data_IF_116040023341
#
_entry.id   IF_116040023341
#
_cell.length_a   1.000
_cell.length_b   1.000
_cell.length_c   1.000
_cell.angle_alpha   90.00
_cell.angle_beta   90.00
_cell.angle_gamma   90.00
#
_symmetry.space_group_name_H-M   'P 1'
#
loop_
_entity.id
_entity.type
_entity.pdbx_description
1 polymer ?
#
# COMPACT_ATOMS: atom_id res chain seq x y z
N UNK A 1 10.29 70.54 10.31
CA UNK A 1 9.62 69.19 9.79
C UNK A 1 9.16 68.40 10.44
N UNK A 2 7.90 68.30 11.35
CA UNK A 2 7.22 67.90 11.84
C UNK A 2 6.94 67.27 12.22
N UNK A 3 6.70 66.80 13.44
CA UNK A 3 6.65 65.03 14.44
C UNK A 3 4.84 65.22 14.38
N UNK A 4 4.68 63.94 14.34
CA UNK A 4 3.54 63.56 13.84
C UNK A 4 3.10 62.15 15.02
N UNK A 5 2.18 62.38 16.02
CA UNK A 5 1.73 61.36 16.70
C UNK A 5 0.46 61.92 16.66
N UNK A 6 -0.63 60.86 16.50
CA UNK A 6 -1.81 60.72 16.60
C UNK A 6 -2.27 59.11 16.66
N UNK A 7 -2.86 58.76 17.80
CA UNK A 7 -3.65 57.74 17.99
C UNK A 7 -4.75 57.63 17.21
N UNK A 8 -5.46 56.15 16.79
CA UNK A 8 -6.86 56.19 16.67
C UNK A 8 -7.11 54.64 16.57
N UNK A 9 -7.66 54.40 17.96
CA UNK A 9 -8.42 52.69 18.20
C UNK A 9 -9.46 53.02 17.58
N UNK A 10 -9.94 51.94 16.70
CA UNK A 10 -11.66 51.78 16.94
C UNK A 10 -12.01 50.22 16.29
N UNK A 11 -12.49 49.56 17.90
CA UNK A 11 -13.02 48.55 18.07
C UNK A 11 -14.09 47.80 17.41
N UNK A 12 -14.18 46.56 17.45
CA UNK A 12 -15.46 45.79 17.21
C UNK A 12 -15.45 44.95 15.23
N UNK A 13 -15.89 43.87 14.80
CA UNK A 13 -17.07 43.15 16.07
C UNK A 13 -16.50 41.53 15.28
N UNK A 14 -16.95 40.50 16.49
CA UNK A 14 -17.59 39.30 16.51
C UNK A 14 -16.97 38.34 15.17
N UNK A 15 -16.25 37.32 16.37
CA UNK A 15 -16.21 35.47 16.26
C UNK A 15 -17.49 34.90 15.92
N UNK A 16 -17.69 34.73 14.35
CA UNK A 16 -18.24 33.13 14.03
C UNK A 16 -17.30 32.35 14.50
N UNK A 17 -18.17 31.50 15.90
CA UNK A 17 -18.14 29.67 16.26
C UNK A 17 -19.50 29.51 15.35
N UNK A 18 -18.87 28.63 14.12
CA UNK A 18 -19.56 26.89 14.65
C UNK A 18 -18.87 25.66 14.29
N UNK A 19 -19.06 25.29 15.57
CA UNK A 19 -19.48 23.93 16.27
C UNK A 19 -19.66 23.49 14.98
N UNK A 20 -19.53 22.04 14.19
CA UNK A 20 -19.44 20.58 14.76
C UNK A 20 -19.19 19.83 13.81
N UNK A 21 -17.84 18.65 14.67
CA UNK A 21 -17.79 17.21 13.75
C UNK A 21 -17.08 16.46 14.63
N UNK A 22 -17.84 16.03 15.66
CA UNK A 22 -16.91 14.97 16.17
C UNK A 22 -16.82 13.88 15.48
N UNK A 23 -15.85 13.13 15.27
CA UNK A 23 -15.58 12.15 14.72
C UNK A 23 -15.00 10.83 15.80
N UNK A 24 -15.93 10.67 16.97
CA UNK A 24 -15.80 9.99 18.17
C UNK A 24 -16.00 8.02 17.31
N UNK A 25 -15.03 8.01 16.89
CA UNK A 25 -14.68 6.61 16.34
C UNK A 25 -14.68 5.83 17.75
N UNK A 26 -15.71 4.89 17.76
CA UNK A 26 -16.12 3.98 18.74
C UNK A 26 -15.41 2.91 18.87
N UNK A 27 -14.23 2.67 19.76
CA UNK A 27 -13.90 1.54 19.78
C UNK A 27 -14.27 0.35 20.90
N UNK A 28 -15.13 -0.59 20.04
CA UNK A 28 -15.90 -1.78 20.88
C UNK A 28 -14.84 -2.95 20.68
N UNK A 29 -14.20 -3.19 21.94
CA UNK A 29 -13.40 -3.95 22.14
C UNK A 29 -13.71 -5.29 22.32
N UNK A 30 -14.27 -6.14 21.88
CA UNK A 30 -14.90 -7.24 21.79
C UNK A 30 -13.60 -8.82 21.43
N UNK A 31 -13.28 -9.61 22.51
CA UNK A 31 -11.94 -10.68 22.26
C UNK A 31 -13.10 -11.79 22.21
N UNK A 32 -12.18 -12.50 21.19
CA UNK A 32 -12.58 -13.98 21.26
C UNK A 32 -13.94 -14.96 20.87
N UNK A 33 -13.89 -15.17 19.23
CA UNK A 33 -14.45 -16.88 19.35
C UNK A 33 -14.01 -16.79 18.12
N UNK A 34 -13.31 -18.10 17.15
CA UNK A 34 -12.95 -18.58 15.72
C UNK A 34 -14.03 -19.51 15.89
N UNK A 35 -15.07 -19.35 15.06
CA UNK A 35 -15.74 -20.84 14.18
C UNK A 35 -16.04 -20.29 12.28
N UNK A 36 -15.90 -21.46 11.96
CA UNK A 36 -15.46 -21.30 10.87
C UNK A 36 -17.27 -21.04 9.78
N UNK A 37 -16.97 -20.56 8.83
CA UNK A 37 -17.74 -19.93 8.42
C UNK A 37 -17.84 -19.88 6.30
N UNK A 38 -17.30 -20.57 5.58
CA UNK A 38 -17.32 -20.67 4.06
C UNK A 38 -18.50 -20.21 3.58
N UNK A 39 -18.79 -18.63 2.98
CA UNK A 39 -20.14 -18.09 2.51
C UNK A 39 -18.97 -16.87 1.47
N UNK A 40 -19.19 -17.12 0.12
CA UNK A 40 -18.94 -16.01 -0.63
C UNK A 40 -18.97 -14.36 -0.56
N UNK A 41 -18.22 -13.85 -0.27
CA UNK A 41 -18.46 -12.57 0.01
C UNK A 41 -16.85 -11.84 -0.11
N UNK A 42 -17.27 -11.15 -1.96
CA UNK A 42 -16.41 -10.94 -2.67
C UNK A 42 -15.23 -9.34 -1.76
N UNK A 43 -14.59 -9.68 -0.79
CA UNK A 43 -13.76 -9.18 -0.02
C UNK A 43 -12.93 -8.93 -0.77
N UNK A 44 -12.65 -7.09 -0.34
CA UNK A 44 -11.07 -6.59 -1.13
C UNK A 44 -9.99 -7.06 -0.52
N UNK A 45 -9.90 -8.24 0.03
CA UNK A 45 -8.63 -8.48 0.69
C UNK A 45 -7.93 -10.00 0.24
N UNK A 46 -7.44 -10.04 0.83
CA UNK A 46 -6.26 -11.95 0.43
C UNK A 46 -4.96 -12.03 1.96
N UNK A 47 -5.38 -12.75 2.53
CA UNK A 47 -4.86 -13.24 3.43
C UNK A 47 -3.45 -14.30 2.86
N UNK A 48 -3.90 -14.58 2.08
CA UNK A 48 -2.37 -15.79 0.85
C UNK A 48 -1.43 -14.53 0.60
N UNK A 49 -2.28 -13.02 -0.04
CA UNK A 49 -1.20 -12.48 0.10
C UNK A 49 -0.78 -11.75 1.07
N UNK A 50 -1.29 -11.74 2.46
CA UNK A 50 -0.70 -11.23 3.02
C UNK A 50 0.22 -11.92 3.67
N UNK A 51 0.06 -13.40 3.68
CA UNK A 51 1.15 -14.62 3.75
C UNK A 51 2.17 -14.35 2.71
N UNK A 52 1.93 -13.89 1.69
CA UNK A 52 3.20 -13.87 0.61
C UNK A 52 3.62 -13.02 1.28
N UNK A 53 3.41 -12.02 0.86
CA UNK A 53 3.93 -10.29 1.35
C UNK A 53 4.89 -10.56 2.60
N UNK A 54 4.00 -10.98 3.53
CA UNK A 54 4.84 -11.21 4.78
C UNK A 54 5.91 -12.01 4.82
N UNK A 55 6.12 -13.35 4.16
CA UNK A 55 7.21 -14.02 4.01
C UNK A 55 8.17 -13.24 2.91
N UNK A 56 7.80 -12.94 2.10
CA UNK A 56 9.06 -12.02 1.48
C UNK A 56 9.69 -11.15 2.28
N UNK A 57 8.76 -10.18 3.16
CA UNK A 57 9.59 -9.26 3.70
C UNK A 57 10.49 -9.84 5.07
N UNK A 58 10.43 -10.99 5.56
CA UNK A 58 10.89 -12.02 6.08
C UNK A 58 11.95 -12.49 5.59
N UNK A 59 12.05 -13.13 4.41
CA UNK A 59 13.09 -13.12 3.77
C UNK A 59 14.03 -12.49 3.21
N UNK A 60 13.28 -10.99 2.75
CA UNK A 60 14.43 -10.05 2.55
C UNK A 60 15.32 -9.74 3.74
N UNK A 61 14.36 -9.31 5.57
CA UNK A 61 14.91 -9.11 6.38
C UNK A 61 15.99 -9.68 6.72
N UNK A 62 15.96 -11.28 6.36
CA UNK A 62 16.97 -12.11 7.30
C UNK A 62 18.60 -12.20 5.99
N UNK A 63 17.85 -12.37 4.57
CA UNK A 63 18.85 -12.60 3.91
C UNK A 63 20.00 -11.82 3.40
N UNK A 64 19.13 -10.33 3.25
CA UNK A 64 19.84 -9.26 2.91
C UNK A 64 21.19 -8.25 3.58
N UNK A 65 22.55 -9.00 4.19
CA UNK A 65 23.15 -8.09 4.85
C UNK A 65 22.82 -6.20 4.60
N UNK A 66 22.32 -5.89 3.53
CA UNK A 66 22.20 -4.82 2.13
C UNK A 66 21.16 -3.94 3.27
N UNK A 67 20.28 -4.39 4.41
CA UNK A 67 18.83 -4.06 4.62
C UNK A 67 19.39 -3.39 5.99
N UNK A 68 20.34 -3.04 6.55
CA UNK A 68 20.22 -2.56 7.61
C UNK A 68 18.96 -2.52 8.80
N UNK A 69 18.45 -1.41 8.07
CA UNK A 69 16.73 -1.47 8.84
C UNK A 69 16.14 -1.23 7.72
N UNK A 70 15.43 -2.59 7.19
CA UNK A 70 14.62 -2.72 6.65
C UNK A 70 13.65 -2.13 6.34
N UNK A 71 12.63 -1.63 7.92
CA UNK A 71 11.59 -0.68 8.32
C UNK A 71 11.78 0.72 7.29
N UNK A 72 12.58 0.87 7.15
CA UNK A 72 12.98 2.12 6.06
C UNK A 72 13.19 2.27 4.97
N UNK A 73 13.80 1.56 4.08
CA UNK A 73 14.22 1.08 2.99
C UNK A 73 12.39 -0.01 2.04
N UNK A 74 11.79 -0.52 3.11
CA UNK A 74 10.89 -1.48 2.17
C UNK A 74 8.98 -0.66 2.94
N UNK A 75 8.37 -0.81 1.55
CA UNK A 75 6.90 -0.95 1.98
C UNK A 75 5.83 -1.85 1.29
N UNK A 76 4.64 -2.34 1.80
CA UNK A 76 3.93 -2.66 0.94
C UNK A 76 2.80 -1.38 0.19
N UNK A 77 2.47 -1.83 -1.02
CA UNK A 77 1.48 -0.78 -1.16
C UNK A 77 0.30 -2.07 -1.46
N UNK A 78 -1.26 -1.14 -1.46
CA UNK A 78 -2.52 -1.81 -2.44
C UNK A 78 -3.59 -1.53 -2.26
N UNK A 79 -4.05 -1.63 -3.86
CA UNK A 79 -5.33 -0.61 -3.93
C UNK A 79 -6.35 -0.74 -3.10
N UNK A 80 -6.37 -1.28 -1.90
CA UNK A 80 -7.92 -1.36 -0.97
C UNK A 80 -7.47 -1.51 0.44
N UNK A 81 -8.08 -0.42 0.70
CA UNK A 81 -8.01 0.38 2.21
C UNK A 81 -7.87 -1.03 3.39
N UNK A 82 -8.93 -2.13 2.85
CA UNK A 82 -9.18 -3.18 3.46
C UNK A 82 -7.91 -4.45 3.34
N UNK A 83 -7.55 -4.40 2.94
CA UNK A 83 -6.13 -4.99 2.51
C UNK A 83 -4.87 -4.56 3.54
N UNK A 84 -4.98 -3.11 3.34
CA UNK A 84 -4.33 -2.06 4.27
C UNK A 84 -4.52 -2.65 5.94
N UNK A 85 -5.63 -2.60 6.17
CA UNK A 85 -5.80 -2.89 7.94
C UNK A 85 -5.85 -4.64 8.04
N UNK A 86 -5.59 -4.97 7.19
CA UNK A 86 -5.64 -6.75 7.11
C UNK A 86 -3.81 -6.93 7.36
N UNK A 87 -3.23 -6.61 6.60
CA UNK A 87 -1.84 -6.61 6.39
C UNK A 87 -1.43 -5.58 8.05
N UNK A 88 -2.20 -4.97 8.29
CA UNK A 88 -1.77 -4.32 9.87
C UNK A 88 -2.02 -5.05 11.07
N UNK A 89 -2.70 -5.71 11.00
CA UNK A 89 -3.34 -7.21 11.77
C UNK A 89 -2.32 -8.10 11.75
N UNK A 90 -1.55 -8.32 10.67
CA UNK A 90 -0.15 -9.32 11.00
C UNK A 90 0.99 -8.60 11.06
N UNK A 91 1.53 -7.66 10.39
CA UNK A 91 2.45 -7.25 10.37
C UNK A 91 2.87 -5.70 11.25
N UNK A 92 4.36 -5.88 11.85
CA UNK A 92 4.62 -4.81 12.94
C UNK A 92 4.59 -3.73 12.55
N UNK A 93 4.15 -2.34 13.28
CA UNK A 93 3.33 -1.43 13.33
C UNK A 93 5.13 -0.30 12.28
N UNK A 94 6.01 -0.91 12.67
CA UNK A 94 6.90 -0.01 11.96
C UNK A 94 7.19 -0.72 10.91
N UNK A 95 6.26 -1.51 10.03
CA UNK A 95 6.69 -1.72 8.37
C UNK A 95 5.58 -0.94 7.70
N UNK A 96 5.51 0.16 7.33
CA UNK A 96 4.84 0.68 6.16
C UNK A 96 3.90 -0.18 5.32
N UNK A 97 2.69 0.33 5.22
CA UNK A 97 1.59 -0.17 4.55
C UNK A 97 0.44 0.49 4.24
N UNK A 98 0.14 0.69 2.90
CA UNK A 98 -0.21 2.15 2.16
C UNK A 98 -1.16 1.36 1.24
N UNK A 99 -2.16 2.80 0.86
CA UNK A 99 -3.15 2.40 -0.47
C UNK A 99 -2.02 3.37 -1.47
N UNK A 100 -2.14 2.83 -3.15
CA UNK A 100 -2.39 3.55 -4.03
C UNK A 100 -1.80 5.16 -3.78
N UNK A 101 -3.26 5.84 -3.16
CA UNK A 101 -3.53 6.87 -3.12
C UNK A 101 -2.02 7.42 -2.36
N UNK A 102 -2.21 7.08 -0.94
CA UNK A 102 -1.47 7.82 0.14
C UNK A 102 -0.11 6.95 -0.16
N UNK A 103 0.41 6.39 -1.17
CA UNK A 103 2.12 6.20 -1.50
C UNK A 103 2.54 7.78 -2.75
N UNK A 104 1.55 8.78 -2.68
CA UNK A 104 1.40 9.16 -3.75
C UNK A 104 3.07 10.38 -3.16
N UNK A 105 4.24 10.50 -4.07
CA UNK A 105 5.46 11.28 -3.67
C UNK A 105 6.04 10.81 -2.47
N UNK A 106 5.99 9.45 -2.07
CA UNK A 106 6.68 8.42 -1.39
C UNK A 106 7.57 8.13 -2.15
N UNK A 107 8.61 7.52 -1.59
CA UNK A 107 9.40 6.38 -2.30
C UNK A 107 10.19 5.29 -1.68
N UNK A 108 10.07 4.21 -2.06
CA UNK A 108 10.70 3.29 -1.24
C UNK A 108 12.14 2.58 -2.11
N UNK A 109 13.10 2.14 -1.45
CA UNK A 109 13.70 1.12 -1.80
C UNK A 109 13.75 -0.11 -2.45
N UNK A 110 12.51 -0.57 -1.70
CA UNK A 110 12.12 -1.92 -2.45
C UNK A 110 10.26 -1.46 -2.13
N UNK A 111 9.82 -1.70 -3.16
CA UNK A 111 8.12 -2.00 -2.94
C UNK A 111 7.62 -3.16 -3.07
N UNK A 112 6.76 -3.64 -2.16
CA UNK A 112 6.01 -4.74 -2.17
C UNK A 112 4.35 -4.60 -2.50
N UNK A 113 4.07 -4.62 -3.80
CA UNK A 113 2.72 -4.34 -4.41
C UNK A 113 1.78 -5.71 -4.01
N UNK A 114 0.28 -5.76 -3.49
CA UNK A 114 -0.96 -6.78 -3.33
C UNK A 114 -1.31 -6.36 -4.02
N UNK A 115 -2.16 -6.94 -5.32
CA UNK A 115 -3.02 -6.61 -6.12
C UNK A 115 -4.06 -6.83 -5.27
N UNK A 116 -4.54 -8.01 -4.64
CA UNK A 116 -5.32 -8.37 -4.43
C UNK A 116 -6.33 -9.56 -5.35
N UNK A 117 -6.90 -10.41 -5.19
CA UNK A 117 -7.87 -10.89 -5.51
C UNK A 117 -9.37 -9.93 -5.82
N UNK A 118 -9.56 -9.22 -6.94
CA UNK A 118 -11.10 -8.69 -6.71
C UNK A 118 -12.07 -9.29 -7.61
N UNK A 119 -12.66 -10.47 -6.80
CA UNK A 119 -14.07 -10.14 -7.33
C UNK A 119 -14.26 -10.95 -9.23
N UNK A 120 -15.25 -10.59 -10.04
CA UNK A 120 -15.04 -10.84 -11.33
C UNK A 120 -15.06 -9.75 -11.94
N UNK A 121 -14.23 -8.15 -10.97
CA UNK A 121 -13.54 -7.18 -12.11
C UNK A 121 -12.32 -6.67 -11.19
N UNK A 122 -11.25 -6.25 -11.73
CA UNK A 122 -9.96 -5.86 -11.10
C UNK A 122 -10.33 -4.32 -10.72
N UNK A 123 -11.71 -3.90 -11.20
CA UNK A 123 -11.70 -2.40 -10.33
C UNK A 123 -10.82 -1.36 -10.25
N UNK A 124 -10.35 -1.05 -9.14
CA UNK A 124 -9.53 -0.07 -9.14
C UNK A 124 -8.37 -0.44 -9.42
N UNK A 125 -7.57 -1.19 -9.86
CA UNK A 125 -6.52 -1.62 -10.38
C UNK A 125 -6.42 -1.39 -12.27
N UNK A 126 -8.34 -0.71 -12.81
CA UNK A 126 -8.15 -0.35 -14.60
C UNK A 126 -7.82 0.85 -14.20
N UNK A 127 -7.16 1.69 -13.35
CA UNK A 127 -6.79 3.13 -13.29
C UNK A 127 -5.14 3.06 -13.62
N UNK A 128 -5.31 3.32 -15.07
CA UNK A 128 -3.59 3.15 -15.51
C UNK A 128 -2.53 4.67 -14.61
N UNK A 129 -3.60 5.89 -13.71
CA UNK A 129 -2.69 6.26 -13.23
C UNK A 129 -2.03 5.52 -11.66
N UNK A 130 -3.36 4.95 -11.07
CA UNK A 130 -3.22 4.30 -10.03
C UNK A 130 -1.81 3.14 -10.09
N UNK A 131 -1.81 2.35 -11.28
CA UNK A 131 -0.91 1.14 -11.51
C UNK A 131 0.50 2.40 -11.64
N UNK A 132 0.51 3.22 -12.57
CA UNK A 132 1.42 4.10 -12.82
C UNK A 132 2.37 4.66 -11.83
N UNK A 133 1.32 5.21 -10.41
CA UNK A 133 2.09 5.88 -9.03
C UNK A 133 2.59 4.61 -8.68
N UNK A 134 1.77 2.90 -8.11
CA UNK A 134 2.31 1.91 -7.93
C UNK A 134 3.54 1.46 -7.88
N UNK A 135 3.32 1.33 -9.51
CA UNK A 135 4.83 0.68 -10.07
C UNK A 135 6.22 1.39 -10.13
N UNK A 136 5.99 2.78 -10.00
CA UNK A 136 7.08 3.51 -10.10
C UNK A 136 7.43 4.08 -8.72
N UNK A 137 7.16 3.48 -7.58
CA UNK A 137 6.97 3.92 -5.87
C UNK A 137 8.48 3.35 -5.78
N UNK A 138 8.98 2.18 -6.32
CA UNK A 138 10.42 1.91 -6.21
C UNK A 138 11.45 2.10 -6.81
N UNK A 139 12.39 2.41 -5.87
CA UNK A 139 14.06 2.90 -6.43
C UNK A 139 14.91 1.49 -6.98
N UNK A 140 14.69 0.38 -6.24
CA UNK A 140 15.54 -0.96 -6.46
C UNK A 140 14.92 -2.15 -7.03
N UNK A 141 13.90 -2.20 -6.45
CA UNK A 141 12.69 -3.93 -6.79
C UNK A 141 11.52 -3.66 -6.32
N UNK A 142 10.67 -4.03 -7.02
CA UNK A 142 9.14 -4.36 -7.35
C UNK A 142 9.04 -5.43 -7.33
N UNK A 143 8.13 -6.32 -6.09
CA UNK A 143 7.58 -7.47 -5.95
C UNK A 143 6.09 -7.17 -5.93
N UNK A 144 5.71 -7.98 -7.04
CA UNK A 144 4.29 -7.67 -7.65
C UNK A 144 3.64 -9.70 -6.86
N UNK A 145 2.48 -9.09 -5.93
CA UNK A 145 2.15 -10.61 -5.69
C UNK A 145 0.21 -10.30 -6.40
N UNK A 146 -0.12 -11.31 -6.83
CA UNK A 146 -1.61 -11.06 -7.35
C UNK A 146 -1.59 -12.38 -8.42
N UNK A 147 -2.89 -12.59 -8.91
CA UNK A 147 -3.68 -13.74 -10.11
C UNK A 147 -3.07 -13.12 -11.27
N UNK A 148 -2.06 -13.01 -11.69
CA UNK A 148 -1.37 -13.09 -12.90
C UNK A 148 -2.46 -13.13 -14.51
N UNK A 149 -2.96 -14.30 -14.11
CA UNK A 149 -4.40 -14.41 -15.26
C UNK A 149 -5.26 -13.55 -15.17
N UNK A 150 -5.79 -13.26 -13.90
CA UNK A 150 -6.94 -12.15 -14.13
C UNK A 150 -6.62 -10.94 -14.40
N UNK A 151 -5.28 -10.47 -13.79
CA UNK A 151 -4.54 -8.93 -14.30
C UNK A 151 -4.87 -9.35 -15.64
N UNK A 152 -4.34 -9.84 -16.61
CA UNK A 152 -3.72 -10.08 -17.80
C UNK A 152 -5.29 -10.12 -18.45
N UNK A 153 -6.23 -11.02 -17.93
CA UNK A 153 -7.94 -10.72 -18.88
C UNK A 153 -8.45 -9.78 -18.62
N UNK A 154 -8.53 -8.95 -17.50
CA UNK A 154 -9.16 -7.59 -16.72
C UNK A 154 -8.71 -6.18 -17.76
N UNK A 155 -7.21 -6.21 -18.04
CA UNK A 155 -7.31 -4.53 -18.61
C UNK A 155 -5.47 -5.18 -19.08
N UNK A 156 -5.82 -3.90 -20.44
CA UNK A 156 -4.43 -4.37 -21.14
C UNK A 156 -3.11 -3.94 -20.88
N UNK A 157 -3.03 -3.34 -20.05
CA UNK A 157 -1.89 -2.64 -19.34
C UNK A 157 -1.26 -3.59 -18.81
N UNK A 158 -1.58 -4.51 -17.78
CA UNK A 158 -1.90 -5.35 -16.88
C UNK A 158 -1.78 -6.51 -17.52
N UNK A 159 -2.22 -6.86 -19.15
CA UNK A 159 -1.46 -7.80 -19.70
C UNK A 159 -0.23 -7.33 -20.29
N UNK A 160 -0.24 -6.46 -21.22
CA UNK A 160 1.21 -6.14 -21.52
C UNK A 160 2.60 -6.33 -20.03
N UNK A 161 2.45 -6.03 -18.86
CA UNK A 161 3.10 -6.05 -17.49
C UNK A 161 3.40 -6.92 -17.64
N UNK A 162 2.46 -8.04 -17.44
CA UNK A 162 2.48 -9.64 -17.57
C UNK A 162 3.31 -9.90 -18.66
N UNK A 163 2.64 -9.86 -19.56
CA UNK A 163 4.00 -10.37 -20.80
C UNK A 163 5.08 -10.19 -20.80
N UNK A 164 5.37 -9.09 -20.33
CA UNK A 164 7.03 -8.50 -19.95
C UNK A 164 7.48 -9.01 -18.81
N UNK A 165 6.93 -9.77 -17.74
CA UNK A 165 6.82 -10.57 -16.59
C UNK A 165 7.41 -12.07 -17.26
N UNK A 166 6.89 -12.41 -18.45
CA UNK A 166 7.14 -13.74 -19.03
C UNK A 166 7.89 -13.86 -19.84
N UNK A 167 8.61 -12.76 -20.42
CA UNK A 167 9.33 -12.69 -21.60
C UNK A 167 10.83 -12.61 -20.50
N UNK A 168 10.84 -11.64 -19.67
CA UNK A 168 12.56 -11.84 -19.06
C UNK A 168 12.19 -12.94 -17.99
N UNK A 169 11.67 -14.06 -17.78
CA UNK A 169 11.19 -14.87 -16.65
C UNK A 169 11.46 -14.61 -15.42
N UNK A 170 10.70 -13.55 -15.02
CA UNK A 170 11.10 -13.13 -13.76
C UNK A 170 9.74 -13.59 -13.17
N UNK A 171 8.99 -13.83 -13.35
CA UNK A 171 7.83 -14.62 -12.50
C UNK A 171 8.43 -15.94 -11.37
N UNK A 172 8.16 -16.24 -10.27
CA UNK A 172 8.18 -16.88 -9.21
C UNK A 172 6.88 -17.48 -8.48
N UNK A 173 6.97 -18.67 -8.33
CA UNK A 173 5.87 -18.86 -7.45
C UNK A 173 5.81 -18.37 -6.21
N UNK A 174 4.94 -17.34 -5.45
CA UNK A 174 4.74 -16.81 -4.19
C UNK A 174 4.96 -17.24 -3.27
N UNK A 175 4.68 -18.68 -2.87
CA UNK A 175 5.16 -19.21 -1.69
C UNK A 175 6.96 -19.63 -2.03
N UNK A 176 7.59 -18.92 -2.33
CA UNK A 176 9.07 -19.37 -2.76
C UNK A 176 9.46 -18.37 -3.28
N UNK A 177 9.34 -16.78 -2.64
CA UNK A 177 10.10 -15.35 -2.98
C UNK A 177 11.01 -15.69 -3.10
N UNK A 178 11.81 -14.96 -4.27
CA UNK A 178 13.26 -15.12 -4.22
C UNK A 178 14.15 -14.36 -3.24
N UNK A 179 15.33 -15.28 -2.69
CA UNK A 179 15.95 -14.93 -1.31
C UNK A 179 16.93 -13.55 -1.41
N UNK A 180 17.27 -13.68 -2.66
CA UNK A 180 17.88 -12.17 -2.71
C UNK A 180 17.29 -11.33 -3.81
N UNK A 181 17.59 -9.83 -3.93
CA UNK A 181 17.61 -8.98 -4.88
C UNK A 181 18.16 -9.23 -5.89
N UNK A 182 17.65 -9.20 -7.52
CA UNK A 182 18.49 -9.50 -8.35
C UNK A 182 19.16 -8.51 -8.40
N UNK A 183 20.33 -8.63 -8.27
CA UNK A 183 21.38 -7.40 -8.44
C UNK A 183 21.35 -7.19 -10.23
N UNK A 184 21.01 -6.01 -10.57
CA UNK A 184 21.51 -5.97 -12.20
C UNK A 184 22.77 -5.10 -12.00
N UNK A 185 23.91 -5.56 -12.48
CA UNK A 185 25.04 -5.05 -12.80
C UNK A 185 25.17 -3.88 -13.67
N UNK A 186 25.39 -2.86 -13.15
CA UNK A 186 25.15 -1.40 -14.29
C UNK A 186 26.45 -1.35 -15.24
#
# INVERSE_FOLDING_TARGET
NSDERSTDNSDDDNDEDDNEDGDDDDDDESSTTCSSVSTSRTTNDSINEVENGTRCLQRLSINDPRLPDIQQHIAIITPYKAQVRLFRSYLPPYIEVMTADSSQGKEKDIVILSCVRSGDTIGFLNDMNRMNVMLTRSKYALYVFGNLTQLADQDPAWKEFVNHAHKNRIICDANIPPLNLPYRED
#
